data_IF_780477617796
#
_entry.id   IF_780477617796
#
_cell.length_a   1.000
_cell.length_b   1.000
_cell.length_c   1.000
_cell.angle_alpha   90.00
_cell.angle_beta   90.00
_cell.angle_gamma   90.00
#
_symmetry.space_group_name_H-M   'P 1'
#
loop_
_entity.id
_entity.type
_entity.pdbx_description
1 polymer ?
#
# COMPACT_ATOMS: atom_id res chain seq x y z
N UNK A 1 13.46 6.76 -23.61
CA UNK A 1 12.23 6.59 -22.65
C UNK A 1 13.12 5.93 -21.59
N UNK A 2 12.83 5.96 -20.26
CA UNK A 2 13.68 5.16 -18.94
C UNK A 2 12.52 4.91 -18.09
N UNK A 3 12.83 3.67 -17.24
CA UNK A 3 12.01 3.70 -16.52
C UNK A 3 12.11 4.10 -15.22
N UNK A 4 10.70 5.38 -14.23
CA UNK A 4 11.65 6.09 -13.01
C UNK A 4 11.97 5.33 -12.02
N UNK A 5 13.49 5.67 -11.62
CA UNK A 5 13.90 5.12 -10.14
C UNK A 5 13.30 4.68 -9.29
N UNK A 6 13.19 4.00 -8.51
CA UNK A 6 12.51 4.04 -7.36
C UNK A 6 12.75 5.01 -5.93
N UNK A 7 12.27 5.79 -5.32
CA UNK A 7 12.90 6.89 -4.52
C UNK A 7 13.76 5.61 -3.41
N UNK A 8 14.79 6.51 -2.82
CA UNK A 8 15.82 5.95 -2.09
C UNK A 8 14.96 5.46 -0.94
N UNK A 9 13.76 6.60 -0.43
CA UNK A 9 13.24 6.90 0.73
C UNK A 9 12.21 5.81 0.96
N UNK A 10 11.66 5.13 -0.34
CA UNK A 10 10.87 4.15 -0.16
C UNK A 10 11.37 2.97 -0.88
N UNK A 11 12.71 2.99 -0.74
CA UNK A 11 13.28 1.61 -1.27
C UNK A 11 14.05 1.76 0.16
N UNK A 12 13.70 1.97 1.22
CA UNK A 12 14.35 2.23 2.82
C UNK A 12 13.40 1.59 3.63
N UNK A 13 12.11 1.29 3.22
CA UNK A 13 11.01 1.09 3.92
C UNK A 13 10.29 -0.21 3.62
N UNK A 14 10.44 -0.78 2.19
CA UNK A 14 10.27 -1.45 1.29
C UNK A 14 10.68 -2.84 1.99
N UNK A 15 10.27 -3.99 2.04
CA UNK A 15 10.53 -5.33 1.95
C UNK A 15 11.32 -5.48 0.73
N UNK A 16 12.86 -6.53 1.20
CA UNK A 16 13.55 -7.32 -0.11
C UNK A 16 12.19 -7.55 -1.07
N UNK A 17 11.40 -8.38 -0.69
CA UNK A 17 10.50 -9.56 -2.20
C UNK A 17 9.68 -8.03 -2.63
N UNK A 18 9.62 -6.97 -2.06
CA UNK A 18 8.39 -5.98 -2.88
C UNK A 18 10.17 -5.10 -3.74
N UNK A 19 11.09 -5.04 -3.31
CA UNK A 19 11.68 -4.55 -4.13
C UNK A 19 12.24 -5.16 -5.09
N UNK A 20 12.54 -6.53 -5.10
CA UNK A 20 12.47 -7.41 -6.26
C UNK A 20 11.41 -7.67 -6.73
N UNK A 21 10.30 -7.21 -6.88
CA UNK A 21 9.31 -7.05 -7.30
C UNK A 21 9.07 -6.18 -8.32
N UNK A 22 10.07 -4.66 -7.47
CA UNK A 22 9.80 -3.51 -8.44
C UNK A 22 11.18 -3.29 -9.41
N UNK A 23 11.76 -4.27 -9.06
CA UNK A 23 13.22 -4.66 -10.26
C UNK A 23 12.80 -5.34 -11.02
N UNK A 24 11.43 -6.39 -11.04
CA UNK A 24 11.41 -6.81 -12.47
C UNK A 24 10.61 -6.41 -12.90
N UNK A 25 9.74 -5.44 -12.66
CA UNK A 25 8.52 -4.00 -13.14
C UNK A 25 9.58 -3.18 -14.20
N UNK A 26 10.51 -2.47 -13.34
CA UNK A 26 11.80 -1.82 -14.05
C UNK A 26 12.58 -2.29 -15.30
N UNK A 27 12.24 -3.96 -15.65
CA UNK A 27 13.01 -4.78 -16.38
C UNK A 27 11.80 -4.74 -17.81
N UNK A 28 10.99 -5.11 -17.37
CA UNK A 28 9.87 -4.92 -18.30
C UNK A 28 9.42 -3.62 -18.83
N UNK A 29 9.91 -2.63 -18.14
CA UNK A 29 9.61 -0.97 -18.78
C UNK A 29 11.25 -0.58 -19.83
N UNK A 30 11.84 -1.53 -19.15
CA UNK A 30 13.11 -1.49 -20.22
C UNK A 30 12.61 -1.94 -21.13
N UNK A 31 12.84 -3.41 -21.42
CA UNK A 31 12.91 -4.01 -22.59
C UNK A 31 11.32 -3.50 -23.11
N UNK A 32 10.63 -2.96 -22.83
CA UNK A 32 9.01 -2.27 -23.34
C UNK A 32 9.83 -0.72 -24.42
N UNK A 33 11.07 -0.38 -23.58
CA UNK A 33 11.34 1.10 -23.49
C UNK A 33 12.05 0.95 -25.19
N UNK A 34 12.84 -0.36 -25.10
CA UNK A 34 13.83 -0.45 -26.27
C UNK A 34 13.00 -1.31 -27.45
N UNK A 35 11.77 -1.71 -27.41
CA UNK A 35 11.19 -2.28 -28.38
C UNK A 35 9.86 -0.89 -28.60
N UNK A 36 10.04 0.40 -28.15
CA UNK A 36 9.46 1.69 -28.51
C UNK A 36 10.84 2.59 -29.10
N UNK A 37 11.73 2.00 -28.89
CA UNK A 37 12.45 2.95 -29.44
C UNK A 37 12.88 1.87 -31.18
N UNK A 38 12.74 0.59 -31.16
CA UNK A 38 13.08 0.22 -32.37
C UNK A 38 11.57 0.37 -33.16
N UNK A 39 10.76 0.75 -32.75
CA UNK A 39 9.35 1.02 -33.57
C UNK A 39 9.74 2.55 -34.14
N UNK A 40 9.86 3.31 -33.14
CA UNK A 40 10.50 4.67 -33.50
C UNK A 40 11.76 4.86 -35.32
N UNK A 41 12.41 3.60 -34.59
CA UNK A 41 13.39 3.78 -36.02
C UNK A 41 12.74 3.23 -37.29
N UNK A 42 11.75 2.12 -37.17
CA UNK A 42 11.26 1.80 -37.96
C UNK A 42 9.92 2.91 -38.89
N UNK A 43 9.90 3.70 -37.83
CA UNK A 43 8.88 4.56 -38.45
C UNK A 43 9.46 5.75 -39.25
N UNK A 44 11.23 5.91 -38.85
CA UNK A 44 12.02 7.06 -39.17
C UNK A 44 12.19 6.40 -40.74
N UNK A 45 12.59 4.85 -40.57
CA UNK A 45 12.85 4.38 -42.18
C UNK A 45 11.37 4.47 -43.23
N UNK A 46 10.53 4.67 -42.85
CA UNK A 46 8.96 5.08 -43.94
C UNK A 46 8.58 5.82 -43.82
N UNK A 47 9.44 7.02 -42.63
CA UNK A 47 8.81 8.54 -43.44
C UNK A 47 10.18 8.94 -43.88
N UNK A 48 11.60 8.15 -44.19
CA UNK A 48 12.08 8.59 -45.48
C UNK A 48 12.01 8.29 -46.81
N UNK A 49 11.96 6.85 -47.07
CA UNK A 49 11.27 6.19 -48.21
C UNK A 49 10.45 6.47 -48.86
N UNK A 50 9.86 7.65 -49.25
CA UNK A 50 8.73 8.13 -50.12
C UNK A 50 8.46 7.34 -51.09
N UNK A 51 9.43 7.05 -51.87
CA UNK A 51 9.16 6.49 -52.93
C UNK A 51 9.07 4.63 -53.40
N UNK A 52 9.83 4.18 -51.85
CA UNK A 52 9.67 2.86 -52.30
C UNK A 52 8.10 2.12 -51.68
N UNK A 53 7.54 3.01 -51.34
CA UNK A 53 5.81 2.85 -51.02
C UNK A 53 4.89 3.56 -51.78
N UNK A 54 3.88 2.02 -52.66
CA UNK A 54 2.58 3.17 -53.13
C UNK A 54 1.90 4.13 -51.43
N UNK A 55 1.72 5.38 -52.26
CA UNK A 55 0.93 6.71 -51.02
C UNK A 55 -0.41 5.62 -50.21
N UNK A 56 -1.12 5.22 -50.74
CA UNK A 56 -1.91 4.30 -50.00
C UNK A 56 -1.53 3.31 -48.94
N UNK A 57 -0.19 2.58 -49.49
CA UNK A 57 0.21 1.70 -48.12
C UNK A 57 1.11 2.30 -47.27
N UNK A 58 1.43 3.28 -47.58
CA UNK A 58 2.74 4.38 -46.18
C UNK A 58 1.71 4.69 -45.25
N UNK A 59 0.50 4.99 -46.07
CA UNK A 59 -0.30 6.00 -44.90
C UNK A 59 -0.89 5.44 -43.79
N UNK A 60 -1.29 4.09 -44.34
CA UNK A 60 -1.82 2.62 -43.84
C UNK A 60 -1.10 2.23 -42.68
N UNK A 61 0.68 2.28 -43.03
CA UNK A 61 1.59 1.40 -42.30
C UNK A 61 1.86 3.02 -40.87
N UNK A 62 2.11 3.75 -41.56
CA UNK A 62 2.20 5.16 -40.52
C UNK A 62 1.16 5.44 -39.05
N UNK A 63 -0.15 5.15 -40.11
CA UNK A 63 -1.23 4.64 -38.83
C UNK A 63 -1.03 3.88 -37.88
N UNK A 64 -0.94 2.55 -38.35
CA UNK A 64 -0.76 1.62 -37.43
C UNK A 64 0.53 1.35 -36.82
N UNK A 65 1.82 2.35 -37.36
CA UNK A 65 2.64 2.03 -36.32
C UNK A 65 2.76 3.50 -35.53
N UNK A 66 2.14 4.04 -35.63
CA UNK A 66 1.63 5.76 -34.95
C UNK A 66 0.19 4.97 -33.55
N UNK A 67 -0.51 4.40 -34.08
CA UNK A 67 -1.57 3.66 -32.94
C UNK A 67 -0.82 2.52 -31.95
N UNK A 68 0.28 1.94 -32.69
CA UNK A 68 0.87 0.79 -31.75
C UNK A 68 1.84 1.48 -30.62
N UNK A 69 2.61 2.35 -31.26
CA UNK A 69 3.47 3.72 -30.81
C UNK A 69 2.69 4.40 -29.03
N UNK A 70 1.51 4.70 -29.71
CA UNK A 70 0.90 4.89 -28.51
C UNK A 70 0.08 4.25 -27.46
N UNK A 71 -0.24 3.18 -28.09
CA UNK A 71 -0.31 1.86 -26.91
C UNK A 71 0.42 1.53 -25.91
N UNK A 72 2.08 0.99 -26.47
CA UNK A 72 3.01 0.85 -25.98
C UNK A 72 3.72 1.80 -25.26
N UNK A 73 2.84 3.02 -25.25
CA UNK A 73 3.60 4.45 -24.26
C UNK A 73 2.70 4.48 -23.47
N UNK A 74 1.14 4.18 -23.56
CA UNK A 74 0.77 3.86 -22.50
C UNK A 74 0.54 3.30 -21.43
N UNK A 75 1.06 1.54 -22.23
CA UNK A 75 1.37 0.75 -21.72
C UNK A 75 2.61 0.79 -20.83
N UNK A 76 3.47 1.66 -21.00
CA UNK A 76 4.84 2.07 -20.20
C UNK A 76 4.19 3.17 -18.95
N UNK A 77 3.61 3.50 -19.14
CA UNK A 77 3.07 4.64 -18.16
C UNK A 77 2.09 3.70 -17.12
N UNK A 78 1.14 2.55 -17.36
CA UNK A 78 0.13 1.97 -16.58
C UNK A 78 1.16 1.08 -15.49
N UNK A 79 2.34 0.75 -16.45
CA UNK A 79 3.22 0.20 -15.53
C UNK A 79 3.83 0.79 -14.74
N UNK A 80 4.12 1.48 -14.23
CA UNK A 80 4.48 3.07 -13.54
C UNK A 80 3.71 3.03 -12.48
N UNK A 81 1.84 3.57 -12.61
CA UNK A 81 1.04 3.38 -11.91
C UNK A 81 1.04 2.02 -10.99
N UNK A 82 1.14 0.83 -11.95
CA UNK A 82 1.32 -0.78 -11.03
C UNK A 82 1.91 -0.64 -10.22
N UNK A 83 3.51 -0.07 -10.25
CA UNK A 83 4.27 -0.11 -9.56
C UNK A 83 3.89 0.71 -8.19
N UNK A 84 3.42 2.35 -8.42
CA UNK A 84 2.68 2.90 -7.56
C UNK A 84 1.70 1.94 -6.63
N UNK A 85 0.94 1.46 -7.23
CA UNK A 85 -0.30 0.81 -6.54
C UNK A 85 0.28 -0.12 -6.02
N UNK A 86 1.35 -1.29 -5.98
CA UNK A 86 1.74 -1.94 -5.09
C UNK A 86 2.88 -1.78 -3.97
N UNK A 87 3.32 -0.28 -3.86
CA UNK A 87 3.79 0.23 -2.95
C UNK A 87 3.58 0.96 -2.11
N UNK A 88 2.39 1.40 -2.48
CA UNK A 88 1.29 2.07 -2.13
C UNK A 88 1.08 1.62 -0.46
N UNK A 89 0.53 -0.10 -0.31
CA UNK A 89 0.54 -0.10 1.03
C UNK A 89 1.38 -0.04 2.01
N UNK A 90 2.59 0.32 1.53
CA UNK A 90 4.11 0.01 2.52
C UNK A 90 4.03 2.16 3.42
N UNK A 91 3.46 2.52 2.66
CA UNK A 91 3.65 3.89 2.90
C UNK A 91 2.57 4.41 4.18
N UNK A 92 2.81 5.27 4.95
CA UNK A 92 2.18 5.78 5.83
C UNK A 92 1.24 6.44 5.63
N UNK A 93 -0.35 6.45 6.12
CA UNK A 93 -1.83 7.29 5.88
C UNK A 93 -1.10 9.23 5.37
N UNK A 94 -0.30 9.59 5.87
CA UNK A 94 0.13 11.19 5.80
C UNK A 94 1.02 11.09 4.56
N UNK A 95 1.59 10.39 4.00
CA UNK A 95 2.73 10.19 3.08
C UNK A 95 1.85 9.68 1.91
N UNK A 96 0.23 9.03 1.74
CA UNK A 96 -0.12 8.85 0.44
C UNK A 96 -0.78 9.65 -0.13
N UNK A 97 -1.33 10.48 0.65
CA UNK A 97 -2.27 12.02 0.09
C UNK A 97 -1.17 12.53 -0.89
N UNK A 98 -0.26 12.68 -0.02
CA UNK A 98 1.04 13.65 -1.08
C UNK A 98 1.53 12.78 -1.92
N UNK A 99 1.89 11.24 -1.78
CA UNK A 99 2.72 10.25 -3.04
C UNK A 99 1.44 10.27 -4.09
N UNK A 100 0.02 10.64 -3.74
CA UNK A 100 -0.58 10.17 -5.03
C UNK A 100 -0.99 11.87 -5.96
N UNK A 101 -0.90 12.91 -5.12
CA UNK A 101 -0.53 14.05 -6.03
C UNK A 101 1.06 14.26 -6.62
N UNK A 102 1.88 13.75 -6.71
CA UNK A 102 2.94 13.65 -7.36
C UNK A 102 3.28 12.96 -8.53
N UNK A 103 3.31 13.18 -9.65
CA UNK A 103 3.38 12.70 -10.73
C UNK A 103 4.99 12.10 -11.10
N UNK A 104 4.92 10.63 -11.73
CA UNK A 104 6.07 10.19 -12.15
C UNK A 104 6.83 10.89 -12.98
N UNK A 105 7.94 11.44 -12.90
CA UNK A 105 9.14 11.78 -13.78
C UNK A 105 10.13 10.93 -13.82
N UNK A 106 11.29 11.59 -13.17
CA UNK A 106 12.83 10.89 -12.94
C UNK A 106 12.54 9.49 -11.80
N UNK A 107 12.20 10.14 -11.05
CA UNK A 107 11.82 9.44 -9.81
C UNK A 107 10.03 8.57 -9.50
N UNK A 108 10.03 7.55 -9.40
CA UNK A 108 8.77 6.99 -9.44
C UNK A 108 7.54 7.73 -8.74
N UNK A 109 7.93 8.84 -7.45
CA UNK A 109 7.26 9.42 -6.34
C UNK A 109 7.92 11.06 -6.98
N UNK A 110 8.49 11.20 -7.75
CA UNK A 110 8.90 12.32 -7.94
C UNK A 110 10.12 12.94 -7.16
N UNK A 111 11.02 13.79 -7.78
CA UNK A 111 12.14 14.41 -6.85
C UNK A 111 11.81 15.07 -5.76
N UNK A 112 10.85 15.80 -5.36
CA UNK A 112 10.29 16.85 -4.13
C UNK A 112 10.11 16.19 -2.99
N UNK A 113 9.82 14.00 -3.19
CA UNK A 113 9.10 13.80 -1.97
C UNK A 113 9.72 14.05 -0.84
N UNK A 114 11.27 13.61 -0.39
CA UNK A 114 11.51 14.38 0.45
C UNK A 114 11.20 15.64 1.33
N UNK A 115 11.18 16.53 0.32
CA UNK A 115 10.41 18.15 0.84
C UNK A 115 9.46 18.15 0.91
N UNK A 116 8.45 17.16 0.44
CA UNK A 116 6.89 17.08 0.59
C UNK A 116 6.66 16.70 1.89
N UNK A 117 7.74 15.27 2.46
CA UNK A 117 7.19 15.08 3.26
C UNK A 117 8.26 15.27 4.69
N UNK A 118 8.65 16.33 4.33
CA UNK A 118 9.34 17.48 6.12
C UNK A 118 8.40 18.34 5.63
N UNK A 119 7.77 18.64 4.82
CA UNK A 119 6.62 20.03 5.13
C UNK A 119 5.68 19.19 5.58
N UNK A 120 4.95 18.24 5.38
CA UNK A 120 3.98 17.57 5.38
C UNK A 120 4.00 17.21 7.49
N UNK A 121 5.12 16.60 7.92
CA UNK A 121 5.55 16.69 9.17
C UNK A 121 5.34 17.70 9.63
N UNK A 122 6.14 18.67 9.49
CA UNK A 122 5.99 20.49 9.67
C UNK A 122 4.69 20.48 9.90
N UNK A 123 3.82 20.86 8.86
CA UNK A 123 2.17 21.09 9.01
C UNK A 123 1.51 20.08 10.17
N UNK A 124 1.76 19.28 10.66
CA UNK A 124 1.33 18.51 11.26
C UNK A 124 1.75 18.51 12.54
N UNK A 125 2.52 18.58 13.02
CA UNK A 125 3.48 19.37 14.17
C UNK A 125 2.88 20.44 14.44
N UNK A 126 2.55 21.78 13.56
CA UNK A 126 2.05 23.30 13.52
C UNK A 126 0.67 22.65 13.94
N UNK A 127 -0.02 21.99 13.26
CA UNK A 127 -1.47 21.75 13.64
C UNK A 127 -1.63 20.99 14.68
N UNK A 128 -1.02 20.56 15.54
CA UNK A 128 -1.26 20.11 16.44
C UNK A 128 -1.23 21.45 18.08
N UNK A 129 0.01 21.69 17.37
CA UNK A 129 -0.05 22.69 18.52
C UNK A 129 -1.18 24.24 18.30
N UNK A 130 -2.07 24.27 17.24
CA UNK A 130 -3.11 24.80 16.68
C UNK A 130 -4.62 24.08 17.61
N UNK A 131 -4.36 22.94 17.72
CA UNK A 131 -5.47 21.98 18.16
C UNK A 131 -5.55 23.12 19.67
N UNK A 132 -6.98 23.36 19.58
CA UNK A 132 -7.19 23.56 21.00
C UNK A 132 -7.22 22.76 21.81
N UNK A 133 -6.92 22.53 22.87
CA UNK A 133 -6.71 21.37 24.33
C UNK A 133 -8.45 21.24 24.28
N UNK A 134 -9.10 20.18 23.80
CA UNK A 134 -9.87 19.62 24.24
C UNK A 134 -10.09 19.73 26.10
N UNK A 135 -10.66 20.20 26.70
CA UNK A 135 -10.80 20.19 28.42
C UNK A 135 -10.94 18.82 28.44
N UNK A 136 -10.00 18.58 28.85
CA UNK A 136 -10.35 17.02 30.03
C UNK A 136 -11.95 16.82 30.58
N UNK A 137 -12.48 16.91 30.49
CA UNK A 137 -13.78 15.84 31.36
C UNK A 137 -13.42 15.01 32.39
N UNK A 138 -12.52 15.65 33.37
CA UNK A 138 -12.29 14.70 34.57
C UNK A 138 -13.77 14.24 35.05
N UNK A 139 -14.14 12.40 34.67
CA UNK A 139 -15.78 12.82 35.57
C UNK A 139 -14.81 12.24 36.87
N UNK A 140 -15.27 13.61 37.70
CA UNK A 140 -14.94 13.50 39.50
C UNK A 140 -16.37 12.46 39.22
N UNK A 141 -16.18 10.97 39.85
CA UNK A 141 -16.57 10.45 40.51
C UNK A 141 -17.60 10.73 41.74
N UNK A 142 -18.51 10.72 41.77
CA UNK A 142 -19.13 11.57 42.99
C UNK A 142 -19.36 10.07 43.48
N UNK A 143 -19.11 9.81 45.28
CA UNK A 143 -19.94 8.34 45.50
C UNK A 143 -21.38 9.17 46.23
N UNK A 144 -22.36 8.79 45.59
CA UNK A 144 -23.44 9.46 46.37
C UNK A 144 -23.77 7.65 47.42
N UNK A 145 -23.34 8.20 48.43
CA UNK A 145 -23.61 6.94 49.62
C UNK A 145 -25.04 7.17 49.81
N UNK A 146 -24.85 5.91 50.71
CA UNK A 146 -26.61 5.74 51.73
C UNK A 146 -27.58 5.65 51.49
N UNK A 147 -28.69 4.62 50.68
CA UNK A 147 -29.65 4.14 51.71
C UNK A 147 -29.64 2.61 51.50
N UNK A 148 -29.77 1.40 52.41
CA UNK A 148 -30.30 0.13 52.33
C UNK A 148 -31.59 0.10 53.01
N UNK A 149 -32.25 -0.57 52.61
CA UNK A 149 -32.54 -1.85 53.30
C UNK A 149 -32.38 -3.48 53.57
N UNK A 150 -31.58 -3.89 54.54
CA UNK A 150 -31.00 -5.00 54.97
C UNK A 150 -32.31 -6.16 54.67
N UNK A 151 -32.55 -7.06 53.61
CA UNK A 151 -33.21 -8.19 53.04
C UNK A 151 -32.87 -9.26 54.48
N UNK A 152 -33.40 -9.09 55.80
CA UNK A 152 -33.24 -10.10 56.41
C UNK A 152 -33.44 -11.63 56.39
N UNK A 153 -32.74 -12.22 56.92
CA UNK A 153 -32.58 -13.81 56.95
C UNK A 153 -33.52 -14.52 58.07
N UNK A 154 -34.05 -15.97 57.27
CA UNK A 154 -34.69 -16.48 58.40
C UNK A 154 -34.29 -17.88 58.06
N UNK A 155 -33.45 -18.46 58.98
CA UNK A 155 -33.15 -19.69 59.84
C UNK A 155 -34.23 -20.66 59.42
N UNK A 156 -33.65 -21.91 59.67
CA UNK A 156 -32.81 -23.29 60.01
C UNK A 156 -32.91 -24.44 60.11
N UNK A 157 -32.02 -25.13 59.94
CA UNK A 157 -32.13 -26.77 59.54
C UNK A 157 -30.45 -27.49 59.73
N UNK A 158 -30.39 -28.18 60.56
CA UNK A 158 -28.97 -29.03 60.51
C UNK A 158 -28.56 -30.30 60.20
N UNK A 159 -26.84 -30.11 60.39
CA UNK A 159 -26.55 -31.35 60.48
C UNK A 159 -25.69 -32.13 58.87
N UNK A 160 -24.60 -32.52 58.66
CA UNK A 160 -23.72 -32.97 59.83
C UNK A 160 -22.74 -34.00 58.89
N UNK A 161 -21.09 -34.02 59.06
CA UNK A 161 -20.69 -35.42 59.21
C UNK A 161 -19.86 -35.86 57.57
N UNK A 162 -18.28 -35.96 57.27
CA UNK A 162 -17.40 -36.33 57.08
C UNK A 162 -17.84 -37.04 55.70
N UNK A 163 -16.97 -37.43 54.47
CA UNK A 163 -16.19 -38.09 55.25
C UNK A 163 -14.94 -37.92 53.65
N UNK A 164 -13.72 -38.13 53.32
CA UNK A 164 -12.67 -38.33 52.18
C UNK A 164 -13.56 -40.07 51.95
N UNK A 165 -12.94 -39.48 50.49
CA UNK A 165 -12.45 -41.39 50.03
C UNK A 165 -11.59 -40.80 48.75
N UNK A 166 -10.83 -41.66 48.68
CA UNK A 166 -10.16 -41.93 47.32
C UNK A 166 -10.85 -42.77 46.64
N UNK A 167 -10.66 -42.65 44.97
CA UNK A 167 -10.62 -43.92 44.20
C UNK A 167 -9.93 -43.64 42.92
N UNK A 168 -9.08 -44.10 42.61
CA UNK A 168 -8.33 -44.19 41.19
C UNK A 168 -9.45 -45.51 40.60
N UNK A 169 -9.51 -45.00 39.19
CA UNK A 169 -8.29 -45.98 38.32
C UNK A 169 -8.75 -46.45 36.92
N UNK A 170 -7.92 -46.05 35.63
CA UNK A 170 -8.32 -47.25 34.69
C UNK A 170 -9.03 -46.19 33.51
N UNK A 171 -9.12 -46.28 32.26
CA UNK A 171 -7.68 -46.95 31.28
C UNK A 171 -8.09 -46.12 30.12
N UNK A 172 -6.57 -45.72 29.46
CA UNK A 172 -5.55 -46.23 28.50
C UNK A 172 -7.07 -47.29 27.47
N UNK A 173 -6.72 -46.38 26.06
CA UNK A 173 -6.23 -47.17 25.09
C UNK A 173 -6.70 -46.53 23.84
N UNK A 174 -5.85 -45.94 23.22
CA UNK A 174 -5.16 -46.36 21.37
C UNK A 174 -6.42 -46.82 20.27
N UNK A 175 -6.03 -46.49 18.92
CA UNK A 175 -4.92 -46.22 18.53
C UNK A 175 -5.41 -46.16 16.29
N UNK A 176 -4.67 -45.83 16.11
CA UNK A 176 -4.14 -46.04 14.28
C UNK A 176 -5.42 -45.58 13.77
N UNK A 177 -5.10 -45.39 12.52
CA UNK A 177 -4.02 -45.36 12.10
C UNK A 177 -3.63 -44.02 10.53
#
# INVERSE_FOLDING_TARGET
LTAPALNPETRAILPSSIQAKDAAYVKFQSSLSNGIVALGRGLDIVLRENENFPTNCRENLLKNLSDAGKILVSFFHDLSFSRRKFIFPYMNKNTKDILEQCPPTNLLFGSDLAEKVKAAKHIESSGKDLKASTPRSNPRTSPLNRYRPTRQMRETGPKGNTSRFHARRSGNLNRKT
#
